data_IF_650889436718
#
_entry.id   IF_650889436718
#
_cell.length_a   1.000
_cell.length_b   1.000
_cell.length_c   1.000
_cell.angle_alpha   90.00
_cell.angle_beta   90.00
_cell.angle_gamma   90.00
#
_symmetry.space_group_name_H-M   'P 1'
#
loop_
_entity.id
_entity.type
_entity.pdbx_description
1 polymer ?
#
# COMPACT_ATOMS: atom_id res chain seq x y z
N UNK A 1 33.69 -8.74 66.20
CA UNK A 1 34.14 -7.86 65.10
C UNK A 1 34.07 -9.36 63.26
N UNK A 2 33.15 -8.75 62.87
CA UNK A 2 33.20 -9.02 61.21
C UNK A 2 32.76 -8.51 60.35
N UNK A 3 33.40 -8.05 59.78
CA UNK A 3 32.64 -6.96 58.82
C UNK A 3 32.18 -7.59 57.44
N UNK A 4 30.96 -6.66 57.12
CA UNK A 4 30.73 -7.75 56.02
C UNK A 4 30.78 -7.77 54.37
N UNK A 5 30.97 -9.07 53.53
CA UNK A 5 31.29 -9.21 52.34
C UNK A 5 29.92 -9.00 51.75
N UNK A 6 30.17 -7.87 50.92
CA UNK A 6 28.98 -7.54 49.72
C UNK A 6 29.63 -7.42 48.24
N UNK A 7 29.79 -8.89 47.30
CA UNK A 7 29.48 -8.10 45.80
C UNK A 7 28.46 -8.04 45.58
N UNK A 8 28.10 -6.90 44.51
CA UNK A 8 27.15 -7.18 43.89
C UNK A 8 26.92 -6.12 42.69
N UNK A 9 27.43 -6.86 41.12
CA UNK A 9 27.62 -7.05 40.53
C UNK A 9 26.23 -6.89 39.28
N UNK A 10 26.12 -6.31 38.32
CA UNK A 10 25.38 -6.16 36.92
C UNK A 10 24.48 -5.70 36.75
N UNK A 11 24.50 -5.69 35.86
CA UNK A 11 23.37 -4.90 34.81
C UNK A 11 22.41 -3.70 35.31
N UNK A 12 22.71 -2.76 34.72
CA UNK A 12 21.52 -1.67 34.29
C UNK A 12 21.32 -2.35 33.08
N UNK A 13 20.00 -2.87 32.79
CA UNK A 13 18.86 -3.27 31.78
C UNK A 13 18.75 -2.45 30.72
N UNK A 14 20.06 -2.28 29.76
CA UNK A 14 19.23 -1.37 28.80
C UNK A 14 18.15 -2.50 27.89
N UNK A 15 16.74 -2.16 27.96
CA UNK A 15 15.75 -2.81 27.12
C UNK A 15 15.44 -2.04 26.28
N UNK A 16 16.24 -2.86 25.51
CA UNK A 16 16.72 -2.99 23.99
C UNK A 16 15.30 -3.02 23.08
N UNK A 17 14.05 -2.20 23.26
CA UNK A 17 12.98 -2.72 22.66
C UNK A 17 13.37 -1.79 21.42
N UNK A 18 13.71 -3.37 20.33
CA UNK A 18 14.18 -2.73 18.88
C UNK A 18 12.28 -2.09 18.50
N UNK A 19 13.06 -0.58 18.60
CA UNK A 19 11.55 0.18 18.09
C UNK A 19 11.34 -0.94 16.51
N UNK A 20 10.82 -1.79 16.25
CA UNK A 20 9.92 -2.03 14.84
C UNK A 20 9.30 -0.81 14.62
N UNK A 21 9.99 0.43 14.04
CA UNK A 21 8.63 1.34 13.65
C UNK A 21 8.09 0.97 12.24
N UNK A 22 6.96 0.24 12.82
CA UNK A 22 5.99 -0.09 11.71
C UNK A 22 5.71 1.30 11.00
N UNK A 23 5.37 1.01 9.47
CA UNK A 23 5.30 2.84 9.29
C UNK A 23 3.83 3.06 9.48
N UNK A 24 3.56 4.22 9.54
CA UNK A 24 1.96 4.52 9.79
C UNK A 24 1.37 4.14 8.34
N UNK A 25 0.14 3.39 8.53
CA UNK A 25 -0.42 2.94 7.07
C UNK A 25 -1.65 3.07 7.50
N UNK A 26 -2.49 2.83 6.02
CA UNK A 26 -4.15 3.29 5.63
C UNK A 26 -4.26 1.83 4.73
N UNK A 27 -4.96 1.09 5.58
CA UNK A 27 -5.64 -0.48 4.11
C UNK A 27 -6.64 0.70 3.48
N UNK A 28 -6.48 0.01 2.22
CA UNK A 28 -7.89 0.82 1.32
C UNK A 28 -9.16 0.00 1.75
N UNK A 29 -10.28 1.03 1.81
CA UNK A 29 -11.48 0.87 1.93
C UNK A 29 -12.78 1.55 1.49
N UNK A 30 -13.65 1.09 0.26
CA UNK A 30 -14.67 1.81 -0.54
C UNK A 30 -15.47 2.84 0.17
N UNK A 31 -15.64 2.98 1.45
CA UNK A 31 -15.84 3.20 2.91
C UNK A 31 -15.25 4.29 3.22
N UNK A 32 -14.21 4.58 3.10
CA UNK A 32 -13.54 5.76 3.48
C UNK A 32 -12.26 5.85 2.24
N UNK A 33 -12.54 7.09 1.77
CA UNK A 33 -11.82 8.55 1.27
C UNK A 33 -10.68 8.51 1.88
N UNK A 34 -9.48 8.99 1.06
CA UNK A 34 -8.53 9.97 1.30
C UNK A 34 -9.05 11.54 2.10
N UNK A 35 -8.41 11.62 2.86
CA UNK A 35 -8.16 13.01 3.52
C UNK A 35 -6.78 13.55 3.45
N UNK A 36 -6.39 14.77 3.70
CA UNK A 36 -5.39 15.47 4.06
C UNK A 36 -4.83 15.22 5.48
N UNK A 37 -5.21 14.44 6.24
CA UNK A 37 -4.93 13.81 7.36
C UNK A 37 -4.26 12.45 6.97
N UNK A 38 -4.55 12.22 5.86
CA UNK A 38 -3.30 11.12 5.78
C UNK A 38 -2.24 11.21 4.99
N UNK A 39 -1.90 12.31 4.51
CA UNK A 39 -0.55 12.84 4.54
C UNK A 39 0.14 13.40 5.49
N UNK A 40 1.26 12.83 6.07
CA UNK A 40 1.71 12.94 7.11
C UNK A 40 3.11 13.44 6.95
N UNK A 41 3.56 12.79 5.98
CA UNK A 41 5.29 12.93 5.51
C UNK A 41 5.53 14.21 4.88
N UNK A 42 6.69 14.28 4.79
CA UNK A 42 6.72 16.09 3.97
C UNK A 42 7.71 15.83 2.94
N UNK A 43 7.32 17.00 1.62
CA UNK A 43 8.34 16.79 0.54
C UNK A 43 9.70 16.90 0.34
N UNK A 44 10.21 16.44 -0.24
CA UNK A 44 11.46 16.58 -0.95
C UNK A 44 12.04 17.65 -1.53
N UNK A 45 13.44 18.03 -1.53
CA UNK A 45 13.89 18.59 -2.50
C UNK A 45 13.45 18.29 -3.83
N UNK A 46 14.24 16.73 -4.12
CA UNK A 46 13.50 16.36 -5.17
C UNK A 46 12.03 16.12 -6.16
N UNK A 47 10.91 16.64 -4.79
CA UNK A 47 9.51 16.77 -5.29
C UNK A 47 9.03 18.08 -5.87
N UNK A 48 10.38 19.13 -6.32
CA UNK A 48 9.99 20.02 -6.53
C UNK A 48 8.51 20.34 -7.99
N UNK A 49 8.46 19.48 -9.06
CA UNK A 49 7.82 19.42 -9.84
C UNK A 49 6.34 18.87 -9.49
N UNK A 50 5.72 18.33 -8.11
CA UNK A 50 5.03 17.86 -7.90
C UNK A 50 4.11 18.48 -6.88
N UNK A 51 2.95 18.25 -6.55
CA UNK A 51 2.02 19.43 -5.72
C UNK A 51 1.47 18.44 -4.27
N UNK A 52 1.28 17.26 -4.76
CA UNK A 52 0.99 16.18 -3.69
C UNK A 52 1.58 14.74 -4.35
N UNK A 53 1.83 13.70 -3.18
CA UNK A 53 1.85 12.91 -3.22
C UNK A 53 1.70 11.43 -2.81
N UNK A 54 0.57 10.33 -2.80
CA UNK A 54 0.17 9.34 -2.22
C UNK A 54 1.20 8.49 -2.66
N UNK A 55 1.87 7.73 -1.45
CA UNK A 55 2.26 6.41 -1.76
C UNK A 55 2.18 5.05 -1.40
N UNK A 56 1.32 4.11 -2.51
CA UNK A 56 1.21 2.98 -2.06
C UNK A 56 1.57 1.77 -2.98
N UNK A 57 1.36 0.68 -1.78
CA UNK A 57 1.82 -0.62 -2.43
C UNK A 57 0.60 -1.92 -2.38
N UNK A 58 0.85 -2.85 -2.56
CA UNK A 58 -0.20 -4.27 -2.24
C UNK A 58 0.66 -4.63 -0.70
N UNK A 59 -0.22 -5.37 0.29
CA UNK A 59 0.07 -6.15 0.97
C UNK A 59 -0.50 -7.84 0.89
N UNK A 60 -0.13 -8.55 1.36
CA UNK A 60 -0.91 -10.14 1.57
C UNK A 60 -0.99 -10.42 2.93
N UNK A 61 -2.33 -11.28 2.67
CA UNK A 61 -2.49 -11.69 4.35
C UNK A 61 -2.89 -13.33 4.12
N UNK A 62 -2.27 -14.10 4.80
CA UNK A 62 -2.07 -15.80 4.47
C UNK A 62 -4.34 -15.54 5.48
N UNK A 63 -5.02 -16.20 4.58
CA UNK A 63 -6.31 -16.43 5.35
C UNK A 63 -6.84 -17.91 6.27
N UNK A 64 -5.97 -18.72 5.09
CA UNK A 64 -6.70 -20.06 5.47
C UNK A 64 -5.71 -21.37 4.85
N UNK A 65 -4.83 -22.23 5.08
CA UNK A 65 -4.28 -23.24 4.69
C UNK A 65 -5.30 -24.27 4.58
N UNK A 66 -5.37 -24.96 3.84
CA UNK A 66 -5.98 -26.06 3.73
C UNK A 66 -4.73 -27.33 4.14
N UNK A 67 -5.17 -28.43 5.31
CA UNK A 67 -4.33 -28.88 5.51
C UNK A 67 -3.91 -30.53 4.61
N UNK A 68 -5.40 -30.66 4.31
CA UNK A 68 -4.88 -31.95 3.65
C UNK A 68 -4.44 -31.77 1.97
N UNK A 69 -4.75 -30.52 1.49
CA UNK A 69 -4.45 -30.24 0.15
C UNK A 69 -3.17 -29.31 0.29
N UNK A 70 -2.80 -28.55 1.18
CA UNK A 70 -1.55 -27.66 1.02
C UNK A 70 -2.53 -26.78 0.31
N UNK A 71 -3.96 -26.47 0.37
CA UNK A 71 -3.97 -25.28 -0.98
C UNK A 71 -4.21 -23.45 0.73
N UNK A 72 -3.25 -22.56 -0.09
CA UNK A 72 -3.28 -21.47 1.15
C UNK A 72 -4.38 -20.73 0.10
N UNK A 73 -5.37 -19.71 0.72
CA UNK A 73 -5.84 -18.62 0.73
C UNK A 73 -5.41 -17.11 0.78
N UNK A 74 -5.16 -16.18 0.27
CA UNK A 74 -4.73 -14.74 0.48
C UNK A 74 -5.93 -13.91 0.31
N UNK A 75 -5.53 -13.20 1.25
CA UNK A 75 -5.65 -12.07 1.03
C UNK A 75 -5.22 -10.98 0.60
N UNK A 76 -5.27 -10.23 -0.52
CA UNK A 76 -4.74 -8.79 -1.05
C UNK A 76 -5.51 -7.59 -0.49
N UNK A 77 -4.38 -6.47 -0.32
CA UNK A 77 -5.33 -4.96 -0.31
C UNK A 77 -4.49 -4.70 -0.65
N UNK A 78 -4.75 -3.44 -0.92
CA UNK A 78 -4.02 -1.84 -1.54
C UNK A 78 -3.15 -1.37 0.11
N UNK A 79 -2.37 -0.86 0.14
CA UNK A 79 -1.97 -0.03 1.25
C UNK A 79 -1.36 1.25 1.23
N UNK A 80 -1.84 2.05 1.64
CA UNK A 80 -1.34 3.35 1.90
C UNK A 80 -0.08 3.99 3.04
N UNK A 81 1.00 4.27 2.83
CA UNK A 81 1.99 4.56 3.57
C UNK A 81 2.02 6.20 4.24
N UNK A 82 0.98 6.53 4.90
CA UNK A 82 0.73 8.06 5.34
C UNK A 82 2.28 8.44 5.63
N UNK A 83 2.94 7.98 6.64
CA UNK A 83 4.18 8.82 6.89
C UNK A 83 5.32 9.25 5.50
N UNK A 84 4.85 8.63 4.61
CA UNK A 84 5.76 8.72 3.03
C UNK A 84 4.82 9.77 1.82
N UNK A 85 3.67 9.66 2.22
CA UNK A 85 2.40 10.90 1.43
C UNK A 85 2.44 12.12 2.23
N UNK A 86 2.59 12.86 1.37
CA UNK A 86 2.57 14.65 1.64
C UNK A 86 1.74 15.35 0.97
N UNK A 87 1.57 16.46 0.47
CA UNK A 87 1.29 17.40 0.27
C UNK A 87 1.54 18.97 0.15
N UNK A 88 1.94 19.51 -0.74
CA UNK A 88 2.20 21.38 -0.27
C UNK A 88 1.23 21.98 -0.28
N UNK A 89 1.11 23.00 0.44
CA UNK A 89 0.19 23.82 1.56
C UNK A 89 -0.96 24.06 0.06
N UNK A 90 -0.36 24.86 -0.71
CA UNK A 90 -0.90 25.86 -2.13
C UNK A 90 -1.68 24.53 -3.20
N UNK A 91 -1.50 22.86 -2.93
CA UNK A 91 -1.77 22.00 -3.74
C UNK A 91 -3.40 21.56 -2.67
N UNK A 92 -3.47 21.79 -1.60
CA UNK A 92 -4.65 21.55 -0.76
C UNK A 92 -6.23 21.86 -1.30
N UNK A 93 -6.51 21.07 -2.38
CA UNK A 93 -7.67 21.41 -3.03
C UNK A 93 -8.40 19.95 -3.19
N UNK A 94 -9.88 19.89 -3.24
CA UNK A 94 -10.58 18.91 -3.63
C UNK A 94 -9.70 18.07 -4.83
N UNK A 95 -9.58 18.81 -5.86
CA UNK A 95 -9.30 17.89 -7.09
C UNK A 95 -8.01 17.40 -6.83
N UNK A 96 -6.96 18.11 -6.44
CA UNK A 96 -5.70 17.28 -6.27
C UNK A 96 -6.11 16.21 -5.48
N UNK A 97 -6.75 16.33 -4.30
CA UNK A 97 -7.04 14.98 -3.57
C UNK A 97 -7.63 14.12 -4.45
N UNK A 98 -8.34 14.13 -5.29
CA UNK A 98 -9.02 13.32 -6.08
C UNK A 98 -8.37 12.56 -6.93
N UNK A 99 -7.11 12.98 -7.36
CA UNK A 99 -6.04 12.67 -7.67
C UNK A 99 -5.23 11.89 -7.17
N UNK A 100 -4.81 12.44 -5.86
CA UNK A 100 -4.09 10.48 -5.12
C UNK A 100 -5.34 9.88 -4.83
N UNK A 101 -6.32 10.25 -4.64
CA UNK A 101 -7.18 8.99 -4.53
C UNK A 101 -7.39 8.08 -5.61
N UNK A 102 -7.34 8.57 -6.54
CA UNK A 102 -7.15 7.79 -7.74
C UNK A 102 -6.07 6.61 -7.66
N UNK A 103 -4.44 7.32 -7.59
CA UNK A 103 -3.72 6.17 -7.23
C UNK A 103 -4.13 5.31 -6.17
N UNK A 104 -4.61 5.34 -5.24
CA UNK A 104 -5.35 4.61 -4.38
C UNK A 104 -6.06 3.90 -4.96
N UNK A 105 -7.41 4.21 -5.12
CA UNK A 105 -8.28 2.92 -6.39
C UNK A 105 -7.17 2.16 -7.46
N UNK A 106 -6.27 2.44 -7.98
CA UNK A 106 -5.36 2.09 -8.82
C UNK A 106 -4.89 1.24 -8.48
N UNK A 107 -4.05 1.09 -7.26
CA UNK A 107 -3.61 0.39 -6.04
C UNK A 107 -4.20 -1.17 -5.70
N UNK A 108 -5.69 -0.47 -5.29
CA UNK A 108 -7.09 -1.57 -4.77
C UNK A 108 -7.35 -2.28 -5.94
N UNK A 109 -7.87 -2.16 -7.31
CA UNK A 109 -7.72 -2.59 -8.42
C UNK A 109 -6.55 -3.52 -8.56
N UNK A 110 -5.56 -3.65 -8.85
CA UNK A 110 -4.40 -4.38 -8.87
C UNK A 110 -3.95 -5.40 -7.56
N UNK A 111 -4.56 -5.04 -6.52
CA UNK A 111 -4.74 -6.20 -5.31
C UNK A 111 -5.75 -6.81 -5.67
N UNK A 112 -7.08 -6.43 -5.77
CA UNK A 112 -8.07 -7.31 -6.01
C UNK A 112 -8.07 -8.58 -7.47
N UNK A 113 -6.88 -7.91 -8.38
CA UNK A 113 -6.42 -8.81 -9.47
C UNK A 113 -5.63 -9.94 -9.16
N UNK A 114 -4.54 -9.46 -8.36
CA UNK A 114 -3.78 -10.19 -7.81
C UNK A 114 -4.61 -11.76 -6.71
N UNK A 115 -5.36 -10.70 -6.16
CA UNK A 115 -6.35 -12.30 -4.87
C UNK A 115 -6.77 -12.78 -5.45
N UNK A 116 -7.36 -12.40 -6.62
CA UNK A 116 -8.04 -13.49 -8.43
C UNK A 116 -7.35 -14.52 -8.48
N UNK A 117 -6.13 -13.85 -8.86
CA UNK A 117 -4.54 -14.77 -9.59
C UNK A 117 -4.51 -15.57 -8.28
N UNK A 118 -3.80 -15.43 -7.34
CA UNK A 118 -3.19 -16.34 -6.12
C UNK A 118 -4.26 -17.37 -5.77
N UNK A 119 -5.86 -17.02 -6.08
CA UNK A 119 -6.53 -17.93 -5.15
C UNK A 119 -7.02 -18.91 -6.40
N UNK A 120 -6.65 -18.66 -7.60
CA UNK A 120 -7.12 -19.69 -8.92
C UNK A 120 -6.29 -20.57 -8.86
N UNK A 121 -4.69 -20.10 -8.39
CA UNK A 121 -3.77 -21.16 -8.77
C UNK A 121 -3.87 -22.68 -8.24
N UNK A 122 -3.50 -23.37 -9.18
CA UNK A 122 -3.02 -24.67 -8.46
C UNK A 122 -2.17 -25.03 -7.06
N UNK A 123 -1.99 -26.43 -6.47
CA UNK A 123 -0.91 -26.04 -5.64
C UNK A 123 0.39 -25.88 -6.02
N UNK A 124 1.01 -25.66 -7.06
CA UNK A 124 2.10 -25.90 -7.19
C UNK A 124 2.90 -24.32 -7.86
N UNK A 125 1.67 -23.92 -7.85
CA UNK A 125 1.68 -22.11 -7.79
C UNK A 125 1.66 -21.89 -6.46
N UNK A 126 1.37 -22.09 -5.64
CA UNK A 126 1.17 -21.63 -4.48
C UNK A 126 2.48 -21.57 -3.46
N UNK A 127 3.41 -21.96 -3.75
CA UNK A 127 5.25 -21.96 -3.29
C UNK A 127 5.49 -20.49 -2.69
N UNK A 128 5.86 -19.88 -1.79
CA UNK A 128 6.25 -18.79 -1.69
C UNK A 128 6.90 -18.00 -2.47
N UNK A 129 7.63 -18.65 -2.68
CA UNK A 129 8.66 -17.95 -3.58
C UNK A 129 7.65 -17.33 -5.27
N UNK A 130 6.77 -18.09 -5.64
CA UNK A 130 6.23 -18.22 -6.35
C UNK A 130 4.56 -17.00 -6.28
N UNK A 131 3.99 -17.02 -4.62
CA UNK A 131 3.18 -15.81 -4.61
C UNK A 131 3.95 -14.60 -4.14
N UNK A 132 5.36 -14.66 -3.95
CA UNK A 132 6.19 -13.64 -4.05
C UNK A 132 6.52 -12.58 -5.65
N UNK A 133 6.45 -13.88 -6.13
CA UNK A 133 6.94 -13.28 -7.99
C UNK A 133 5.82 -13.01 -8.23
N UNK A 134 4.42 -13.11 -7.97
CA UNK A 134 3.27 -12.96 -8.34
C UNK A 134 2.97 -11.34 -7.76
N UNK A 135 3.09 -10.85 -6.65
CA UNK A 135 3.29 -10.20 -5.63
C UNK A 135 4.22 -8.91 -6.45
N UNK A 136 5.49 -9.18 -6.34
CA UNK A 136 6.17 -8.20 -7.39
C UNK A 136 6.36 -7.68 -8.68
N UNK A 137 5.47 -9.10 -9.59
CA UNK A 137 4.90 -8.37 -10.82
C UNK A 137 3.71 -7.67 -10.55
N UNK A 138 2.92 -7.81 -9.98
CA UNK A 138 1.40 -7.08 -9.61
C UNK A 138 2.01 -5.71 -9.27
N UNK A 139 2.74 -5.43 -8.21
CA UNK A 139 3.41 -4.19 -7.75
C UNK A 139 4.03 -3.57 -8.73
N UNK A 140 4.93 -4.38 -9.67
CA UNK A 140 5.40 -3.60 -11.06
C UNK A 140 4.27 -2.99 -11.44
N UNK A 141 3.24 -3.92 -12.40
CA UNK A 141 2.84 -3.74 -13.64
C UNK A 141 1.53 -2.44 -12.67
N UNK A 142 1.08 -2.44 -11.61
CA UNK A 142 0.69 -1.34 -11.02
C UNK A 142 1.28 -0.28 -10.54
N UNK A 143 2.25 0.48 -10.43
CA UNK A 143 3.39 1.05 -10.91
C UNK A 143 3.84 1.78 -11.91
N UNK A 144 3.56 0.81 -12.54
CA UNK A 144 3.95 1.12 -14.67
C UNK A 144 2.60 1.80 -15.15
N UNK A 145 1.17 1.27 -14.33
CA UNK A 145 0.12 1.77 -14.88
C UNK A 145 0.00 2.99 -14.29
N UNK A 146 0.44 3.33 -12.60
CA UNK A 146 0.35 4.93 -12.10
C UNK A 146 1.33 5.93 -12.96
N UNK A 147 2.14 5.82 -13.07
CA UNK A 147 2.73 6.27 -14.07
C UNK A 147 2.12 6.42 -15.67
N UNK A 148 1.39 5.32 -16.30
CA UNK A 148 0.61 5.95 -17.42
C UNK A 148 -0.29 6.51 -17.09
N UNK A 149 -1.59 7.13 -15.75
CA UNK A 149 -1.74 7.92 -15.56
C UNK A 149 -1.37 9.02 -15.36
N UNK A 150 -0.65 9.22 -14.40
CA UNK A 150 0.16 10.48 -14.56
C UNK A 150 0.51 11.30 -15.78
N UNK A 151 1.28 10.05 -16.60
CA UNK A 151 1.37 10.82 -18.09
C UNK A 151 0.07 11.34 -18.91
N UNK A 152 -0.97 10.51 -19.01
CA UNK A 152 -1.48 11.07 -19.60
C UNK A 152 -2.94 12.13 -18.84
N UNK A 153 -2.62 12.78 -17.50
CA UNK A 153 -2.90 13.64 -16.97
C UNK A 153 -2.04 14.72 -16.82
N UNK A 154 -1.17 14.63 -17.57
CA UNK A 154 -0.03 15.42 -17.08
C UNK A 154 -0.06 15.56 -15.75
N UNK A 155 0.26 14.81 -14.88
CA UNK A 155 0.79 14.96 -13.72
C UNK A 155 -0.83 15.48 -13.02
N UNK A 156 -2.28 14.94 -12.98
CA UNK A 156 -3.43 15.61 -12.59
C UNK A 156 -3.64 17.02 -13.20
N UNK A 157 -2.90 17.51 -14.36
CA UNK A 157 -3.10 18.94 -14.64
C UNK A 157 -4.69 19.05 -15.48
N UNK A 158 -4.58 17.78 -16.47
CA UNK A 158 -5.59 17.23 -17.24
C UNK A 158 -7.05 16.80 -16.66
N UNK A 159 -8.02 18.05 -16.18
CA UNK A 159 -9.20 17.93 -15.65
C UNK A 159 -10.07 16.36 -16.37
N UNK A 160 -10.02 16.51 -17.68
CA UNK A 160 -10.96 15.99 -18.65
C UNK A 160 -10.50 14.76 -18.67
N UNK A 161 -8.90 14.47 -18.68
CA UNK A 161 -8.20 13.09 -18.83
C UNK A 161 -8.32 12.04 -17.30
N UNK A 162 -8.46 12.98 -16.72
CA UNK A 162 -8.29 12.59 -14.66
C UNK A 162 -9.97 12.00 -14.87
N UNK A 163 -10.93 12.29 -15.46
CA UNK A 163 -12.26 12.04 -15.01
C UNK A 163 -12.39 10.71 -16.03
N UNK A 164 -12.03 10.61 -17.36
CA UNK A 164 -11.88 9.64 -18.12
C UNK A 164 -11.13 8.51 -16.99
N UNK A 165 -10.24 8.95 -17.04
CA UNK A 165 -9.59 7.57 -15.78
C UNK A 165 -10.40 7.46 -14.93
N UNK A 166 -10.94 8.47 -13.91
CA UNK A 166 -11.76 8.02 -12.97
C UNK A 166 -12.78 7.28 -13.00
N UNK A 167 -13.77 7.16 -14.66
CA UNK A 167 -14.87 6.29 -14.96
C UNK A 167 -13.79 5.17 -15.26
N UNK A 168 -12.61 4.90 -16.22
CA UNK A 168 -12.09 3.82 -16.75
C UNK A 168 -12.01 2.80 -15.15
N UNK A 169 -11.07 3.08 -13.79
CA UNK A 169 -11.12 2.92 -12.96
C UNK A 169 -12.63 1.95 -12.25
N UNK A 170 -13.36 3.18 -12.09
CA UNK A 170 -14.45 2.73 -11.84
C UNK A 170 -15.38 1.49 -12.67
N UNK A 171 -15.49 1.34 -13.33
CA UNK A 171 -15.84 0.29 -14.54
C UNK A 171 -14.94 -1.06 -14.56
N UNK A 172 -13.65 -1.36 -13.87
CA UNK A 172 -12.56 -2.08 -14.11
C UNK A 172 -12.76 -2.48 -12.67
N UNK A 173 -12.86 -1.82 -11.55
CA UNK A 173 -13.14 -2.29 -10.33
C UNK A 173 -14.59 -3.22 -10.06
N UNK A 174 -15.52 -2.55 -10.67
CA UNK A 174 -17.22 -2.99 -11.02
C UNK A 174 -16.93 -4.21 -11.69
N UNK A 175 -16.14 -4.62 -12.73
CA UNK A 175 -16.02 -5.86 -13.41
C UNK A 175 -15.41 -7.08 -12.73
N UNK A 176 -14.29 -6.85 -11.57
CA UNK A 176 -13.73 -7.75 -10.94
C UNK A 176 -15.17 -8.18 -9.27
N UNK A 177 -15.31 -7.01 -9.04
CA UNK A 177 -16.25 -7.39 -7.83
C UNK A 177 -17.58 -8.41 -8.17
N UNK A 178 -17.80 -8.57 -10.07
CA UNK A 178 -18.58 -9.43 -10.62
C UNK A 178 -18.21 -10.88 -10.44
N UNK A 179 -16.57 -11.11 -10.40
CA UNK A 179 -16.13 -12.23 -10.38
C UNK A 179 -15.80 -13.02 -9.00
N UNK A 180 -15.61 -12.00 -7.85
CA UNK A 180 -15.55 -12.09 -6.61
C UNK A 180 -16.84 -12.43 -5.84
#
# INVERSE_FOLDING_TARGET
MMKSFWLLLFSLLIAFSGLAQGRDSLIYSPDRQLTWADFKGKPKFSDQASGAQITVTINLKLKKVNFWTGKAKYDAFAVAFTDASWVKTAYKDAYTLAHEQLHFDIAHLYAETLELELNNLDKSGRQPEQVEKLLQKYIKQMTDYQKLYDQETSGGNNIARQKEWAAKIKKDLSIINKVL
#
